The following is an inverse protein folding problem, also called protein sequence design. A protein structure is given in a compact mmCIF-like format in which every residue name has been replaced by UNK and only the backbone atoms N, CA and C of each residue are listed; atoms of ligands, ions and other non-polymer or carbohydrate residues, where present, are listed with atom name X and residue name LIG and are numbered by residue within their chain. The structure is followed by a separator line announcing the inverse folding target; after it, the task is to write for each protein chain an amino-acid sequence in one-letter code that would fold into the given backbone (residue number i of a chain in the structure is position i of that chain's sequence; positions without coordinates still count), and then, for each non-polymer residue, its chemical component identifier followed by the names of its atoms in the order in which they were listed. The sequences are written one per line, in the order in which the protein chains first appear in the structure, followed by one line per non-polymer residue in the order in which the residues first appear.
data_IF_308111361268
#
_entry.id   IF_308111361268
#
_cell.length_a   1.000
_cell.length_b   1.000
_cell.length_c   1.000
_cell.angle_alpha   90.00
_cell.angle_beta   90.00
_cell.angle_gamma   90.00
#
_symmetry.space_group_name_H-M   'P 1'
#
loop_
_entity.id
_entity.type
_entity.pdbx_description
1 polymer ?
#
# COMPACT_ATOMS: atom_id res chain seq x y z
N UNK A 1 4.95 9.22 -10.27
CA UNK A 1 3.95 8.79 -9.23
C UNK A 1 3.12 10.55 -9.28
N UNK A 2 2.38 9.63 -9.11
CA UNK A 2 0.75 11.14 -8.72
C UNK A 2 0.39 10.83 -7.51
N UNK A 3 0.45 11.59 -6.80
CA UNK A 3 -0.21 11.58 -5.44
C UNK A 3 0.35 10.84 -4.36
N UNK A 4 1.67 10.44 -4.25
CA UNK A 4 2.16 10.26 -3.13
C UNK A 4 2.73 11.23 -2.70
N UNK A 5 3.36 10.89 -1.22
CA UNK A 5 3.80 12.15 -0.51
C UNK A 5 5.07 11.73 0.88
N UNK A 6 6.46 11.27 0.85
CA UNK A 6 7.11 10.85 1.89
C UNK A 6 7.30 12.06 3.16
N UNK A 7 7.14 11.33 4.34
CA UNK A 7 7.12 12.18 5.60
C UNK A 7 8.53 11.47 6.56
N UNK A 8 9.41 12.52 7.24
CA UNK A 8 10.01 11.76 8.10
C UNK A 8 8.85 12.03 9.89
N UNK A 9 9.51 10.81 10.29
CA UNK A 9 8.63 10.53 11.52
C UNK A 9 10.03 10.38 12.66
N UNK A 10 9.91 10.48 13.71
CA UNK A 10 10.69 10.58 14.92
C UNK A 10 11.93 8.90 14.37
N UNK A 11 11.39 7.70 14.45
CA UNK A 11 12.03 6.86 13.80
C UNK A 11 12.07 6.09 12.75
N UNK A 12 11.19 6.40 11.97
CA UNK A 12 10.63 6.17 10.57
C UNK A 12 10.29 7.24 9.63
N UNK A 13 10.79 6.59 8.62
CA UNK A 13 10.20 7.58 7.16
C UNK A 13 8.96 6.50 6.99
N UNK A 14 8.04 7.47 6.28
CA UNK A 14 6.05 7.06 5.72
C UNK A 14 6.07 7.53 4.17
N UNK A 15 5.78 6.47 3.50
CA UNK A 15 5.27 6.74 2.06
C UNK A 15 3.78 6.88 2.35
N UNK A 16 2.91 8.05 2.11
CA UNK A 16 1.19 7.63 1.90
C UNK A 16 1.17 8.14 0.69
N UNK A 17 0.19 6.84 -0.03
CA UNK A 17 0.16 7.16 -1.30
C UNK A 17 -1.37 6.89 -1.65
N UNK A 18 -2.20 8.74 -1.75
CA UNK A 18 -3.16 8.68 -2.25
C UNK A 18 -3.34 8.06 -3.61
N UNK A 19 -4.27 6.68 -3.63
CA UNK A 19 -4.61 6.19 -4.58
C UNK A 19 -5.92 6.62 -5.19
N UNK A 20 -6.13 6.63 -6.39
CA UNK A 20 -7.53 7.22 -7.55
C UNK A 20 -8.86 5.92 -7.52
N UNK A 21 -8.29 5.00 -7.02
CA UNK A 21 -9.22 3.85 -7.52
C UNK A 21 -10.40 3.40 -6.07
N UNK A 22 -10.87 2.33 -7.06
CA UNK A 22 -12.64 2.25 -5.90
C UNK A 22 -11.76 1.63 -4.59
N UNK A 23 -12.05 1.41 -3.21
CA UNK A 23 -11.51 1.28 -2.00
C UNK A 23 -11.83 -0.20 -2.53
N UNK A 24 -12.67 -0.42 -3.00
CA UNK A 24 -12.87 -2.33 -2.51
C UNK A 24 -12.14 -2.86 -3.83
N UNK A 25 -12.17 -2.61 -4.77
CA UNK A 25 -11.11 -2.65 -5.88
C UNK A 25 -9.84 -2.85 -5.35
N UNK A 26 -9.41 -2.06 -5.15
CA UNK A 26 -8.10 -1.41 -4.07
C UNK A 26 -7.66 -2.78 -3.36
N UNK A 27 -8.64 -2.88 -2.33
CA UNK A 27 -8.24 -3.45 -1.64
C UNK A 27 -8.58 -5.21 -1.82
N UNK A 28 -8.91 -5.31 -2.69
CA UNK A 28 -9.11 -6.61 -3.54
C UNK A 28 -7.56 -7.04 -3.78
N UNK A 29 -7.18 -5.87 -4.67
CA UNK A 29 -5.74 -5.86 -5.32
C UNK A 29 -4.11 -5.83 -4.27
N UNK A 30 -4.76 -4.97 -3.15
CA UNK A 30 -3.74 -5.26 -2.10
C UNK A 30 -3.63 -6.46 -1.46
N UNK A 31 -4.78 -7.31 -1.20
CA UNK A 31 -5.19 -8.06 -0.70
C UNK A 31 -3.90 -9.44 -1.94
N UNK A 32 -4.37 -9.26 -3.07
CA UNK A 32 -3.63 -10.56 -3.70
C UNK A 32 -2.36 -10.07 -3.82
N UNK A 33 -1.62 -9.02 -3.48
CA UNK A 33 -0.06 -8.89 -3.33
C UNK A 33 0.16 -9.27 -2.09
N UNK A 34 -0.61 -8.89 -0.97
CA UNK A 34 -0.38 -9.36 0.29
C UNK A 34 -0.16 -10.71 0.29
N UNK A 35 -1.00 -12.04 -0.23
CA UNK A 35 -0.59 -13.51 -0.24
C UNK A 35 0.78 -14.05 -1.32
N UNK A 36 1.16 -12.92 -2.02
CA UNK A 36 1.92 -13.25 -2.91
C UNK A 36 3.23 -12.37 -2.63
N UNK A 37 3.70 -11.83 -1.11
CA UNK A 37 4.13 -11.27 -0.84
C UNK A 37 4.79 -9.95 -1.60
N UNK A 38 4.40 -9.14 -2.59
CA UNK A 38 4.45 -8.47 -3.03
C UNK A 38 3.88 -6.96 -2.95
N UNK A 39 3.65 -7.10 -1.75
CA UNK A 39 2.94 -5.42 -1.19
C UNK A 39 4.07 -4.87 -0.76
N UNK A 40 5.15 -5.23 -0.33
CA UNK A 40 6.26 -4.48 0.02
C UNK A 40 6.69 -3.62 -1.36
N UNK A 41 7.42 -1.83 -0.77
CA UNK A 41 7.95 -1.29 -1.39
C UNK A 41 9.43 -1.45 -1.73
N UNK A 42 9.82 -3.09 -1.57
CA UNK A 42 11.59 -3.05 -1.74
C UNK A 42 12.15 -3.85 -0.15
N UNK A 43 13.27 -4.10 0.42
CA UNK A 43 13.89 -4.34 1.00
C UNK A 43 13.77 -3.04 2.59
N UNK A 44 13.67 -3.64 3.68
CA UNK A 44 13.34 -3.06 5.04
C UNK A 44 11.88 -2.29 4.94
N UNK A 45 11.07 -2.01 3.89
CA UNK A 45 10.05 -1.67 3.77
C UNK A 45 8.69 -2.34 3.93
N UNK A 46 8.03 -2.18 4.93
CA UNK A 46 6.58 -2.80 5.29
C UNK A 46 5.38 -1.85 4.85
N UNK A 47 4.07 -2.23 4.60
CA UNK A 47 3.08 -1.77 5.08
C UNK A 47 2.57 -1.76 6.26
N UNK A 48 2.44 -0.80 6.72
CA UNK A 48 1.61 -0.48 8.46
C UNK A 48 0.11 -0.67 8.24
N UNK A 49 -0.51 -0.01 7.51
CA UNK A 49 -1.81 0.42 7.28
C UNK A 49 -2.33 1.48 6.52
N UNK A 50 -3.74 1.43 6.10
CA UNK A 50 -4.30 2.21 5.32
C UNK A 50 -5.01 3.27 6.30
N UNK A 51 -5.22 4.72 5.55
CA UNK A 51 -6.51 5.20 6.37
C UNK A 51 -7.67 5.93 5.08
N UNK A 52 -8.65 6.58 5.51
CA UNK A 52 -9.32 7.18 4.54
C UNK A 52 -9.36 8.76 4.52
N UNK A 53 -8.92 9.06 3.19
CA UNK A 53 -8.98 10.84 3.01
C UNK A 53 -10.04 11.26 1.65
N UNK A 54 -10.63 12.31 1.89
CA UNK A 54 -11.58 12.35 0.83
C UNK A 54 -12.26 11.56 0.14
N UNK A 55 -12.94 10.11 0.81
CA UNK A 55 -13.35 8.81 0.43
C UNK A 55 -12.52 7.99 -0.79
N UNK A 56 -11.15 8.28 -0.58
CA UNK A 56 -9.45 7.41 -1.57
C UNK A 56 -9.14 6.77 -0.04
N UNK A 57 -8.69 5.30 -0.49
CA UNK A 57 -7.72 5.25 0.52
C UNK A 57 -6.19 5.37 0.67
N UNK A 58 -5.57 5.61 1.18
CA UNK A 58 -4.89 5.84 1.54
C UNK A 58 -3.57 4.91 2.34
N UNK A 59 -2.90 3.59 1.54
CA UNK A 59 -1.93 3.26 1.99
C UNK A 59 -0.79 3.55 2.44
N UNK A 60 -0.48 2.85 3.13
CA UNK A 60 1.22 3.92 4.12
C UNK A 60 1.72 2.23 4.40
N UNK A 61 3.54 2.67 3.94
CA UNK A 61 4.43 1.96 4.48
C UNK A 61 5.49 2.87 5.17
N UNK A 62 6.27 1.79 5.76
CA UNK A 62 7.21 2.40 6.41
C UNK A 62 8.71 1.97 6.32
N UNK A 63 9.53 3.16 6.35
CA UNK A 63 10.85 2.63 5.26
C UNK A 63 11.82 3.12 6.40
N UNK A 64 13.34 2.99 6.52
CA UNK A 64 14.21 3.21 7.33
C UNK A 64 14.74 4.54 7.39
N UNK A 65 15.02 5.04 8.58
CA UNK A 65 15.44 6.52 8.64
C UNK A 65 15.93 7.92 7.80
N UNK A 66 17.36 6.81 7.25
CA UNK A 66 18.03 7.62 6.52
C UNK A 66 17.49 7.15 4.71
N UNK A 67 16.60 6.65 4.78
CA UNK A 67 15.79 6.16 3.08
C UNK A 67 15.07 7.89 2.80
N UNK A 68 15.31 8.79 1.99
CA UNK A 68 15.39 9.58 1.52
C UNK A 68 14.43 9.54 0.60
N UNK A 69 13.58 10.18 -0.12
CA UNK A 69 12.40 10.08 -0.96
C UNK A 69 12.18 10.00 -2.08
N UNK A 70 13.78 10.35 -2.87
CA UNK A 70 14.26 9.71 -4.50
C UNK A 70 14.34 8.08 -4.14
N UNK A 71 14.90 7.68 -3.44
CA UNK A 71 15.37 6.19 -2.93
C UNK A 71 13.79 5.60 -2.76
N UNK A 72 12.80 6.08 -2.77
CA UNK A 72 11.57 5.75 -2.69
C UNK A 72 10.71 5.78 -4.10
N UNK A 73 11.56 6.23 -4.81
CA UNK A 73 10.54 6.27 -6.38
C UNK A 73 10.49 5.33 -7.02
N UNK A 74 11.93 5.04 -7.79
CA UNK A 74 11.53 3.73 -8.48
C UNK A 74 11.14 2.03 -7.54
N UNK A 75 11.15 2.11 -6.54
CA UNK A 75 10.22 0.60 -5.69
C UNK A 75 8.85 1.19 -5.59
N UNK A 76 8.91 2.61 -5.72
CA UNK A 76 7.08 2.72 -5.95
C UNK A 76 6.30 2.95 -6.80
N UNK A 77 6.96 3.07 -8.33
CA UNK A 77 6.96 2.22 -9.53
C UNK A 77 6.81 1.04 -9.92
N UNK A 78 7.93 0.18 -9.29
CA UNK A 78 7.92 -1.19 -9.44
C UNK A 78 6.29 -1.71 -8.24
N UNK A 79 6.01 -0.92 -7.75
CA UNK A 79 4.92 -1.51 -6.73
C UNK A 79 3.47 -1.17 -7.40
N UNK A 80 3.39 0.14 -8.36
CA UNK A 80 2.24 0.39 -9.34
C UNK A 80 1.97 -0.74 -10.39
N UNK A 81 3.35 -0.95 -10.79
CA UNK A 81 3.05 -1.99 -12.24
C UNK A 81 2.52 -3.52 -11.39
N UNK A 82 2.77 -3.81 -10.36
CA UNK A 82 2.46 -4.88 -9.82
C UNK A 82 1.16 -4.29 -9.18
N UNK A 83 0.24 -3.41 -8.84
CA UNK A 83 -0.66 -3.34 -8.08
C UNK A 83 -1.72 -2.79 -9.70
N UNK A 84 -1.47 -2.65 -10.42
CA UNK A 84 -2.14 -2.25 -11.89
C UNK A 84 -2.53 -4.06 -12.34
N UNK A 85 -1.19 -4.72 -12.66
CA UNK A 85 -1.66 -6.55 -12.55
C UNK A 85 -2.79 -6.79 -11.75
N UNK A 86 -2.93 -6.90 -10.30
CA UNK A 86 -3.54 -6.98 -9.97
C UNK A 86 -5.03 -6.54 -9.67
N UNK A 87 -5.30 -5.52 -9.98
CA UNK A 87 -6.05 -4.64 -10.38
C UNK A 87 -6.83 -5.37 -11.86
N UNK A 88 -6.37 -5.52 -12.54
CA UNK A 88 -6.90 -5.92 -14.07
C UNK A 88 -7.45 -7.38 -13.93
N UNK A 89 -7.13 -7.76 -12.48
CA UNK A 89 -7.59 -9.38 -12.23
C UNK A 89 -9.08 -9.16 -11.93
N UNK A 90 -9.86 -9.99 -12.84
CA UNK A 90 -11.71 -10.14 -12.75
C UNK A 90 -11.73 -11.07 -11.88
N UNK A 91 -10.95 -12.33 -11.50
CA UNK A 91 -11.00 -13.24 -10.64
C UNK A 91 -11.49 -13.25 -9.48
N UNK A 92 -12.23 -13.91 -9.04
CA UNK A 92 -12.83 -14.23 -7.53
C UNK A 92 -11.57 -14.05 -6.00
N UNK A 93 -11.37 -13.57 -5.43
CA UNK A 93 -10.68 -13.66 -4.09
C UNK A 93 -10.48 -15.39 -3.72
N UNK A 94 -9.44 -15.76 -3.66
CA UNK A 94 -8.93 -17.05 -3.09
C UNK A 94 -9.73 -16.97 -1.41
N UNK A 95 -9.48 -18.05 -0.87
CA UNK A 95 -10.52 -17.84 0.80
C UNK A 95 -8.76 -17.36 1.61
N UNK A 96 -7.81 -17.46 0.63
CA UNK A 96 -6.68 -16.87 1.90
C UNK A 96 -6.55 -15.20 1.21
N UNK A 97 -6.58 -15.11 -0.17
CA UNK A 97 -6.94 -13.41 -0.25
C UNK A 97 -7.79 -12.83 0.54
N UNK A 98 -9.12 -13.01 0.31
CA UNK A 98 -10.15 -12.63 1.53
C UNK A 98 -9.55 -12.75 3.24
N UNK A 99 -8.82 -13.55 3.42
CA UNK A 99 -8.57 -13.74 5.05
C UNK A 99 -7.84 -12.20 4.94
N UNK A 100 -6.44 -12.16 3.67
CA UNK A 100 -5.87 -11.12 3.62
C UNK A 100 -6.33 -9.43 3.90
N UNK A 101 -7.38 -9.32 3.34
CA UNK A 101 -8.45 -8.26 2.90
C UNK A 101 -8.59 -7.61 4.31
N UNK A 102 -9.35 -9.02 4.61
CA UNK A 102 -9.71 -8.53 6.32
C UNK A 102 -8.86 -8.00 7.41
N UNK A 103 -7.47 -8.96 6.98
CA UNK A 103 -6.72 -8.30 7.87
C UNK A 103 -5.90 -6.91 7.71
N UNK A 104 -6.07 -6.31 6.11
CA UNK A 104 -5.80 -5.38 5.88
C UNK A 104 -6.87 -3.77 5.95
N UNK A 105 -8.51 -4.34 6.64
CA UNK A 105 -9.21 -3.56 6.86
C UNK A 105 -8.90 -3.31 8.74
N UNK A 106 -8.58 -4.72 8.88
CA UNK A 106 -8.10 -4.37 10.32
C UNK A 106 -6.98 -3.47 10.84
N UNK A 107 -6.55 -3.25 9.89
CA UNK A 107 -5.44 -2.05 9.68
C UNK A 107 -5.16 -0.81 9.63
N UNK A 108 -6.58 -0.20 10.14
CA UNK A 108 -7.39 1.08 9.53
C UNK A 108 -6.16 1.64 10.76
N UNK A 109 -5.75 2.98 9.82
CA UNK A 109 -4.91 4.20 10.75
C UNK A 109 -5.60 4.98 11.36
N UNK A 110 -5.61 5.49 12.42
CA UNK A 110 -6.87 7.08 12.81
C UNK A 110 -5.25 7.96 12.78
N UNK A 111 -5.48 8.94 12.27
CA UNK A 111 -4.57 10.24 12.36
C UNK A 111 -5.14 10.64 13.13
N UNK A 112 -4.64 11.18 14.63
CA UNK A 112 -4.55 12.00 15.63
C UNK A 112 -3.74 13.32 15.21
#
# INVERSE_FOLDING_TARGET
MTSAYWCRMKERTHLRWVLPEAEDELLDALARLSVDRGLGLGPETRYVGSFRAHGLLVPVWDAPLDREAEAMEEPAVALRARLDEALATDQPLTAEQRRARSGLLSRQLTLN
#
